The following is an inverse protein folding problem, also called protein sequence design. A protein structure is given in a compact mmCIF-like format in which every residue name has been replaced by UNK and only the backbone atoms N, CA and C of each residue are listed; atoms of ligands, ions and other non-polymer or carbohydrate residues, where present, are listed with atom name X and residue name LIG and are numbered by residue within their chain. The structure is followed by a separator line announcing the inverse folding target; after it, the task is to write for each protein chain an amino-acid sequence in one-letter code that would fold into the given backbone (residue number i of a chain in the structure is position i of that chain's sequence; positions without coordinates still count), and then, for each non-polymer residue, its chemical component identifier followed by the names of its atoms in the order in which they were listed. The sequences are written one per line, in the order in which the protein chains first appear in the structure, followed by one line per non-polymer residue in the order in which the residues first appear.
data_IF_884389550650
#
_entry.id   IF_884389550650
#
_cell.length_a   1.000
_cell.length_b   1.000
_cell.length_c   1.000
_cell.angle_alpha   90.00
_cell.angle_beta   90.00
_cell.angle_gamma   90.00
#
_symmetry.space_group_name_H-M   'P 1'
#
loop_
_entity.id
_entity.type
_entity.pdbx_description
1 polymer ?
#
# COMPACT_ATOMS: atom_id res chain seq x y z
N UNK A 1 13.06 1.99 -6.18
CA UNK A 1 13.64 1.68 -6.31
C UNK A 1 13.45 -0.05 -7.11
N UNK A 2 12.11 0.39 -8.28
CA UNK A 2 11.83 -0.63 -9.16
C UNK A 2 11.25 -1.66 -8.20
N UNK A 3 11.43 -2.88 -8.63
CA UNK A 3 10.21 -3.85 -8.32
C UNK A 3 10.80 -4.72 -6.78
N UNK A 4 11.70 -4.41 -6.29
CA UNK A 4 12.58 -4.73 -4.92
C UNK A 4 11.86 -3.79 -4.12
N UNK A 5 10.64 -2.79 -3.99
CA UNK A 5 10.77 -1.98 -2.93
C UNK A 5 9.40 -2.45 -2.62
N UNK A 6 8.54 -3.06 -3.91
CA UNK A 6 7.20 -3.53 -3.94
C UNK A 6 7.18 -4.66 -3.30
N UNK A 7 8.29 -5.70 -3.70
CA UNK A 7 8.37 -7.06 -3.48
C UNK A 7 8.66 -6.81 -2.07
N UNK A 8 9.74 -6.56 -1.17
CA UNK A 8 9.63 -6.11 0.02
C UNK A 8 8.90 -5.82 0.77
N UNK A 9 8.23 -5.01 0.26
CA UNK A 9 6.93 -4.50 1.21
C UNK A 9 5.87 -5.12 1.72
N UNK A 10 5.35 -5.71 0.32
CA UNK A 10 4.51 -7.14 0.24
C UNK A 10 5.00 -8.14 0.88
N UNK A 11 6.58 -8.74 0.71
CA UNK A 11 6.92 -9.75 1.80
C UNK A 11 6.99 -9.77 3.18
N UNK A 12 6.95 -8.32 3.30
CA UNK A 12 7.04 -8.01 4.79
C UNK A 12 5.71 -7.65 5.76
N UNK A 13 4.72 -7.45 4.30
CA UNK A 13 3.41 -7.70 5.09
C UNK A 13 2.55 -8.84 5.35
N UNK A 14 3.07 -9.96 4.36
CA UNK A 14 2.32 -11.18 4.03
C UNK A 14 3.10 -11.69 5.92
N UNK A 15 4.15 -11.74 5.95
CA UNK A 15 4.58 -12.28 7.29
C UNK A 15 4.06 -11.71 8.35
N UNK A 16 3.55 -10.56 8.45
CA UNK A 16 2.70 -9.97 9.59
C UNK A 16 1.77 -10.44 9.95
N UNK A 17 1.10 -10.40 8.56
CA UNK A 17 -0.71 -11.15 8.81
C UNK A 17 -0.58 -12.23 8.92
N UNK A 18 0.24 -13.10 8.36
CA UNK A 18 0.26 -14.57 8.84
C UNK A 18 0.61 -14.72 10.31
N UNK A 19 2.25 -14.11 10.72
CA UNK A 19 1.86 -14.24 12.25
C UNK A 19 1.02 -13.74 12.91
N UNK A 20 0.21 -12.83 12.86
CA UNK A 20 -0.68 -12.09 13.65
C UNK A 20 -2.22 -13.18 13.17
N UNK A 21 -2.37 -13.98 12.36
CA UNK A 21 -3.09 -14.56 12.19
C UNK A 21 -3.05 -15.90 13.89
N UNK A 22 -1.88 -16.74 13.45
CA UNK A 22 -1.62 -17.60 14.38
C UNK A 22 -1.78 -16.81 15.71
N UNK A 23 -1.13 -15.83 16.25
CA UNK A 23 -1.23 -15.39 17.42
C UNK A 23 -3.15 -15.38 17.84
N UNK A 24 -3.66 -14.74 17.10
CA UNK A 24 -5.20 -13.98 17.17
C UNK A 24 -5.61 -15.82 17.84
N UNK A 25 -5.54 -16.77 16.77
CA UNK A 25 -5.92 -17.87 17.15
C UNK A 25 -5.35 -18.62 18.70
N UNK A 26 -4.40 -18.28 19.24
CA UNK A 26 -3.71 -18.51 20.49
C UNK A 26 -4.73 -17.98 21.72
N UNK A 27 -4.84 -16.54 21.06
CA UNK A 27 -5.11 -16.05 22.11
C UNK A 27 -7.06 -16.22 22.44
N UNK A 28 -7.63 -16.76 21.16
CA UNK A 28 -8.87 -17.22 21.65
C UNK A 28 -8.78 -18.74 21.99
N UNK A 29 -7.87 -19.31 21.68
CA UNK A 29 -7.79 -20.61 22.46
C UNK A 29 -8.10 -20.63 23.83
N UNK A 30 -7.09 -19.47 24.46
CA UNK A 30 -6.60 -19.06 25.90
C UNK A 30 -7.64 -18.06 26.62
N UNK A 31 -8.27 -16.97 25.66
CA UNK A 31 -8.73 -16.24 26.26
C UNK A 31 -9.92 -16.16 25.33
N UNK A 32 -11.49 -17.18 25.47
CA UNK A 32 -12.37 -16.87 24.61
C UNK A 32 -13.13 -15.81 24.26
N UNK A 33 -13.59 -16.07 25.59
CA UNK A 33 -14.19 -14.45 26.33
C UNK A 33 -13.91 -12.75 26.45
N UNK A 34 -12.23 -12.57 25.60
CA UNK A 34 -12.00 -11.40 25.36
C UNK A 34 -12.21 -11.20 24.45
N UNK A 35 -13.03 -9.82 24.02
CA UNK A 35 -13.37 -8.83 23.03
C UNK A 35 -12.23 -8.18 22.35
N UNK A 36 -11.55 -7.25 23.41
CA UNK A 36 -10.65 -6.41 22.59
C UNK A 36 -9.22 -7.12 23.07
N UNK A 37 -8.22 -6.39 22.68
CA UNK A 37 -6.92 -6.68 22.78
C UNK A 37 -6.72 -5.67 23.80
N UNK A 38 -7.19 -4.15 24.35
CA UNK A 38 -7.19 -3.35 25.51
C UNK A 38 -7.97 -4.53 27.17
N UNK A 39 -8.79 -5.39 26.98
CA UNK A 39 -9.14 -5.88 28.23
C UNK A 39 -8.51 -6.91 28.61
N UNK A 40 -7.82 -7.69 27.65
CA UNK A 40 -6.89 -8.60 27.68
C UNK A 40 -5.98 -8.31 28.27
N UNK A 41 -5.19 -7.07 27.96
CA UNK A 41 -4.09 -6.46 29.07
C UNK A 41 -4.47 -6.10 30.45
N UNK A 42 -5.61 -5.62 30.68
CA UNK A 42 -6.47 -4.91 31.53
C UNK A 42 -6.55 -6.39 32.46
N UNK A 43 -6.49 -7.46 32.17
CA UNK A 43 -6.76 -8.69 33.10
C UNK A 43 -5.43 -9.26 33.28
N UNK A 44 -4.37 -8.48 32.48
CA UNK A 44 -3.00 -8.92 33.09
C UNK A 44 -1.99 -7.93 33.78
N UNK A 45 -2.19 -7.36 33.10
CA UNK A 45 -1.31 -5.90 33.78
C UNK A 45 -2.27 -4.73 34.62
N UNK A 46 -3.38 -5.09 34.79
CA UNK A 46 -3.91 -4.04 35.38
C UNK A 46 -4.36 -2.87 34.87
N UNK A 47 -4.65 -1.45 35.67
CA UNK A 47 -5.26 -0.67 35.06
C UNK A 47 -4.80 0.15 34.71
N UNK A 48 -3.74 0.45 35.37
CA UNK A 48 -2.39 1.62 34.49
C UNK A 48 -1.99 1.46 33.18
N UNK A 49 -1.74 -0.15 33.54
CA UNK A 49 -0.91 -0.47 31.90
C UNK A 49 -2.64 -0.68 30.87
N UNK A 50 -3.71 -0.65 30.97
CA UNK A 50 -4.47 -0.76 30.16
C UNK A 50 -5.10 0.72 29.78
N UNK A 51 -4.69 1.61 30.53
CA UNK A 51 -4.83 3.29 30.07
C UNK A 51 -4.10 3.65 29.03
N UNK A 52 -2.64 3.19 29.58
CA UNK A 52 -1.24 3.29 28.53
C UNK A 52 -1.49 2.48 26.88
N UNK A 53 -1.76 1.81 26.82
CA UNK A 53 -2.50 1.01 25.43
C UNK A 53 -3.14 0.93 25.27
N UNK A 54 -4.34 1.69 25.98
CA UNK A 54 -5.72 2.56 25.23
C UNK A 54 -5.42 3.49 24.84
N UNK A 55 -4.40 4.33 25.35
CA UNK A 55 -4.19 5.53 24.12
C UNK A 55 -3.24 5.12 23.18
N UNK A 56 -2.25 4.67 23.35
CA UNK A 56 -1.04 4.06 22.48
C UNK A 56 -2.25 3.12 21.21
N UNK A 57 -2.98 2.45 21.48
CA UNK A 57 -3.78 1.86 20.27
C UNK A 57 -4.79 3.12 19.67
N UNK A 58 -5.62 3.68 20.47
CA UNK A 58 -6.33 4.90 19.96
C UNK A 58 -5.44 5.72 18.94
N UNK A 59 -4.01 5.92 19.50
CA UNK A 59 -3.33 6.81 18.50
C UNK A 59 -2.72 6.28 17.15
N UNK A 60 -2.49 5.08 16.82
CA UNK A 60 -2.01 3.90 16.67
C UNK A 60 -3.22 4.04 14.83
N UNK A 61 -4.59 3.69 15.64
CA UNK A 61 -5.37 3.69 15.00
C UNK A 61 -6.00 5.23 14.01
N UNK A 62 -5.39 6.08 14.79
CA UNK A 62 -5.67 7.38 14.12
C UNK A 62 -4.56 7.86 13.09
N UNK A 63 -3.29 7.48 13.46
CA UNK A 63 -2.54 7.82 12.24
C UNK A 63 -2.61 6.47 10.91
N UNK A 64 -2.70 5.49 11.76
CA UNK A 64 -3.34 5.01 10.23
C UNK A 64 -4.35 4.96 9.00
N UNK A 65 -5.22 5.62 9.96
CA UNK A 65 -6.54 6.02 9.14
C UNK A 65 -6.79 7.72 8.67
N UNK A 66 -5.46 8.30 9.07
CA UNK A 66 -5.13 9.34 8.50
C UNK A 66 -4.16 9.20 7.26
N UNK A 67 -3.63 8.13 7.30
CA UNK A 67 -2.78 7.56 5.99
C UNK A 67 -3.16 7.13 5.29
N UNK A 68 -4.13 6.35 5.57
CA UNK A 68 -5.34 5.41 4.50
C UNK A 68 -6.29 6.86 3.75
N UNK A 69 -6.42 7.53 3.96
CA UNK A 69 -7.24 8.83 4.19
C UNK A 69 -6.49 9.55 3.00
N UNK A 70 -5.22 9.98 3.28
CA UNK A 70 -4.27 10.51 1.92
C UNK A 70 -4.08 9.99 0.61
N UNK A 71 -3.73 8.49 1.05
CA UNK A 71 -3.50 7.87 -0.08
C UNK A 71 -4.44 7.89 -0.41
N UNK A 72 -5.85 7.46 -0.39
CA UNK A 72 -6.92 7.68 -0.99
C UNK A 72 -7.76 8.44 -1.34
N UNK A 73 -7.58 10.04 -0.98
CA UNK A 73 -7.59 11.13 -1.90
C UNK A 73 -6.69 11.39 -2.81
N UNK A 74 -5.40 11.03 -2.81
CA UNK A 74 -4.67 11.05 -4.12
C UNK A 74 -4.92 10.14 -5.24
N UNK A 75 -5.73 8.54 -4.64
CA UNK A 75 -5.84 8.09 -5.86
C UNK A 75 -6.98 8.48 -6.50
N UNK A 76 -8.23 9.40 -5.63
CA UNK A 76 -9.76 10.11 -6.59
C UNK A 76 -8.99 11.31 -7.29
N UNK A 77 -7.71 11.95 -6.71
CA UNK A 77 -7.47 12.83 -7.35
C UNK A 77 -6.56 12.91 -8.67
N UNK A 78 -6.28 11.09 -8.59
CA UNK A 78 -5.29 10.74 -9.94
C UNK A 78 -6.20 10.27 -11.07
N UNK A 79 -7.53 9.76 -10.51
CA UNK A 79 -8.46 9.06 -11.20
C UNK A 79 -9.94 10.37 -11.81
N UNK A 80 -10.03 10.84 -10.73
CA UNK A 80 -11.02 12.42 -11.26
C UNK A 80 -10.48 13.58 -11.86
N UNK A 81 -9.17 13.91 -11.35
CA UNK A 81 -8.89 15.23 -11.39
C UNK A 81 -9.72 16.27 -9.90
N UNK A 82 -10.32 15.39 -8.94
CA UNK A 82 -10.63 16.51 -7.81
C UNK A 82 -9.88 16.88 -6.64
N UNK A 83 -9.88 18.02 -6.44
CA UNK A 83 -9.05 18.44 -5.48
C UNK A 83 -8.62 17.32 -3.58
N UNK A 84 -7.72 17.40 -3.82
CA UNK A 84 -7.16 16.23 -2.80
C UNK A 84 -7.47 16.66 -1.19
N UNK A 85 -8.06 18.15 -0.65
CA UNK A 85 -8.56 18.39 0.35
C UNK A 85 -10.15 18.13 0.79
N UNK A 86 -11.01 18.33 -0.67
CA UNK A 86 -12.28 18.05 -0.90
C UNK A 86 -12.36 16.16 -0.89
N UNK A 87 -11.52 15.59 -1.56
CA UNK A 87 -11.69 14.16 -1.72
C UNK A 87 -11.28 13.79 -0.17
N UNK A 88 -10.49 14.37 0.61
CA UNK A 88 -10.02 14.24 2.20
C UNK A 88 -11.33 14.31 2.91
N UNK A 89 -12.02 15.47 2.71
CA UNK A 89 -13.40 15.59 3.66
C UNK A 89 -14.33 15.09 3.25
N UNK A 90 -14.40 14.52 1.85
CA UNK A 90 -15.90 13.45 1.55
C UNK A 90 -15.94 11.61 1.78
N UNK A 91 -14.67 11.47 1.75
CA UNK A 91 -14.72 9.95 1.47
C UNK A 91 -14.91 9.36 3.46
N UNK A 92 -14.20 10.35 4.49
CA UNK A 92 -15.00 9.69 6.19
C UNK A 92 -16.31 10.19 6.13
N UNK A 93 -16.81 10.93 5.81
CA UNK A 93 -18.18 10.83 6.03
C UNK A 93 -19.36 10.00 5.11
N UNK A 94 -18.84 9.49 3.83
CA UNK A 94 -19.36 8.24 3.75
C UNK A 94 -18.97 6.91 4.02
N UNK A 95 -17.73 7.00 4.84
CA UNK A 95 -17.12 5.70 5.86
C UNK A 95 -18.47 5.86 6.93
N UNK A 96 -18.53 6.79 7.64
CA UNK A 96 -19.20 7.04 8.80
C UNK A 96 -20.51 6.54 8.49
N UNK A 97 -21.52 7.21 7.63
CA UNK A 97 -22.73 6.94 7.59
C UNK A 97 -22.84 5.73 6.95
N UNK A 98 -22.17 4.72 6.26
CA UNK A 98 -22.36 3.24 5.82
C UNK A 98 -22.57 2.16 7.29
N UNK A 99 -21.21 3.19 7.99
CA UNK A 99 -20.76 2.52 9.16
C UNK A 99 -21.74 2.70 10.37
N UNK A 100 -22.59 3.82 10.17
CA UNK A 100 -23.59 3.95 11.42
C UNK A 100 -24.82 3.24 10.97
N UNK A 101 -25.67 2.96 10.23
CA UNK A 101 -26.63 2.41 9.50
C UNK A 101 -26.12 0.76 9.64
N UNK A 102 -25.14 0.15 9.52
CA UNK A 102 -25.35 -1.56 9.39
C UNK A 102 -24.46 -2.02 10.52
N UNK A 103 -24.35 -1.42 11.50
CA UNK A 103 -23.28 -2.13 12.67
C UNK A 103 -22.04 -3.09 12.35
N UNK A 104 -21.92 -3.73 13.19
CA UNK A 104 -20.49 -4.46 12.78
C UNK A 104 -20.94 -6.04 11.73
N UNK A 105 -22.14 -6.03 11.68
CA UNK A 105 -22.21 -7.34 10.84
C UNK A 105 -22.32 -7.11 9.45
N UNK A 106 -22.63 -5.76 9.11
CA UNK A 106 -22.93 -5.51 7.49
C UNK A 106 -21.35 -5.09 7.46
N UNK A 107 -20.51 -4.55 8.64
CA UNK A 107 -18.92 -4.35 7.79
C UNK A 107 -18.67 -5.06 7.51
N UNK A 108 -18.58 -6.18 8.06
CA UNK A 108 -17.74 -7.84 7.54
C UNK A 108 -18.21 -8.19 6.42
N UNK A 109 -19.79 -8.22 6.52
CA UNK A 109 -20.29 -8.28 4.60
C UNK A 109 -19.48 -7.56 3.82
N UNK A 110 -19.58 -6.07 3.73
CA UNK A 110 -19.28 -4.98 2.85
C UNK A 110 -17.45 -5.49 2.89
N UNK A 111 -16.69 -5.75 3.61
CA UNK A 111 -15.38 -5.80 3.93
C UNK A 111 -15.32 -7.66 2.73
N UNK A 112 -16.23 -8.49 2.65
CA UNK A 112 -15.66 -9.86 2.21
C UNK A 112 -16.09 -8.99 0.79
N UNK A 113 -17.16 -8.38 0.60
CA UNK A 113 -17.35 -7.68 -0.85
C UNK A 113 -16.26 -6.95 -1.62
N UNK A 114 -16.14 -6.16 -0.70
CA UNK A 114 -14.61 -4.63 -1.49
C UNK A 114 -13.50 -5.77 -1.27
N UNK A 115 -12.87 -7.03 -0.80
CA UNK A 115 -12.09 -7.96 -0.77
C UNK A 115 -11.89 -8.58 -2.18
N UNK A 116 -13.28 -8.97 -2.38
CA UNK A 116 -13.48 -9.99 -3.77
C UNK A 116 -13.76 -9.28 -5.13
N UNK A 117 -13.93 -8.09 -4.70
CA UNK A 117 -13.80 -6.78 -6.17
C UNK A 117 -12.40 -6.53 -6.73
N UNK A 118 -11.84 -6.07 -5.37
CA UNK A 118 -10.20 -5.88 -5.37
C UNK A 118 -9.43 -7.45 -6.46
N UNK A 119 -9.45 -8.20 -5.64
CA UNK A 119 -8.70 -9.43 -6.30
C UNK A 119 -9.54 -9.57 -7.52
N UNK A 120 -10.63 -9.89 -7.78
CA UNK A 120 -10.92 -9.70 -9.53
C UNK A 120 -10.11 -8.84 -10.13
N UNK A 121 -10.32 -7.57 -10.12
CA UNK A 121 -9.51 -6.54 -10.77
C UNK A 121 -7.94 -6.66 -10.92
N UNK A 122 -7.30 -7.28 -10.03
CA UNK A 122 -6.45 -7.45 -9.79
C UNK A 122 -5.75 -9.00 -10.66
N UNK A 123 -6.57 -10.25 -10.86
CA UNK A 123 -6.50 -11.20 -11.77
C UNK A 123 -6.61 -10.50 -12.68
N UNK A 124 -7.45 -10.21 -13.13
CA UNK A 124 -7.72 -9.15 -14.25
C UNK A 124 -6.33 -8.45 -14.98
N UNK A 125 -5.94 -7.07 -14.14
CA UNK A 125 -4.94 -6.67 -14.57
C UNK A 125 -3.50 -7.80 -14.47
N UNK A 126 -3.32 -8.45 -13.94
CA UNK A 126 -2.24 -9.47 -13.88
C UNK A 126 -1.94 -10.24 -15.56
N UNK A 127 -3.38 -10.88 -15.44
CA UNK A 127 -3.99 -11.67 -17.20
C UNK A 127 -3.47 -10.66 -17.96
N UNK A 128 -4.36 -9.23 -18.23
CA UNK A 128 -4.19 -8.14 -19.31
C UNK A 128 -2.02 -8.35 -19.51
N UNK A 129 -1.36 -7.84 -18.52
CA UNK A 129 -0.22 -7.10 -18.54
C UNK A 129 0.77 -8.54 -18.81
N UNK A 130 0.61 -10.00 -17.82
CA UNK A 130 1.31 -10.57 -18.51
C UNK A 130 0.59 -11.69 -19.59
N UNK A 131 -0.24 -12.02 -20.01
CA UNK A 131 -0.59 -12.35 -20.98
C UNK A 131 -1.08 -11.98 -22.14
N UNK A 132 -1.67 -10.64 -22.39
CA UNK A 132 -2.48 -10.53 -23.24
C UNK A 132 -1.28 -9.12 -24.03
N UNK A 133 -0.53 -8.26 -23.60
CA UNK A 133 -0.31 -6.94 -23.92
C UNK A 133 1.41 -7.40 -23.52
N UNK A 134 2.49 -8.25 -22.93
CA UNK A 134 3.29 -8.35 -22.47
C UNK A 134 3.63 -9.69 -22.12
N UNK A 135 4.73 -10.54 -22.59
CA UNK A 135 5.26 -11.53 -22.26
C UNK A 135 6.35 -11.03 -21.01
N UNK A 136 6.49 -11.90 -20.49
CA UNK A 136 7.37 -11.60 -19.17
C UNK A 136 8.77 -11.01 -19.61
N UNK A 137 9.00 -11.99 -20.41
CA UNK A 137 10.57 -11.66 -21.35
C UNK A 137 10.58 -10.43 -21.97
N UNK A 138 9.06 -9.81 -22.49
CA UNK A 138 9.09 -8.14 -23.06
C UNK A 138 9.04 -7.66 -21.82
N UNK A 139 8.50 -7.68 -20.65
CA UNK A 139 8.28 -6.50 -19.57
C UNK A 139 10.00 -6.61 -18.73
N UNK A 140 10.79 -7.73 -18.96
CA UNK A 140 12.09 -7.67 -18.42
C UNK A 140 13.04 -7.01 -19.56
N UNK A 141 13.12 -6.95 -21.22
CA UNK A 141 13.71 -6.17 -22.29
C UNK A 141 13.38 -4.86 -21.93
N UNK A 142 12.36 -4.59 -21.58
CA UNK A 142 11.57 -3.34 -21.30
C UNK A 142 12.26 -2.24 -20.01
N UNK A 143 11.98 -3.03 -18.94
CA UNK A 143 13.08 -2.63 -17.81
C UNK A 143 14.36 -2.39 -18.09
N UNK A 144 15.34 -3.56 -18.69
CA UNK A 144 16.70 -3.22 -19.11
C UNK A 144 16.83 -1.87 -20.35
N UNK A 145 15.92 -1.74 -21.24
CA UNK A 145 16.37 -0.23 -22.10
C UNK A 145 15.78 0.62 -21.23
N UNK A 146 14.49 0.92 -20.31
CA UNK A 146 14.67 2.16 -19.46
C UNK A 146 15.86 2.52 -18.41
N UNK A 147 16.59 1.29 -18.12
CA UNK A 147 17.78 1.74 -17.48
C UNK A 147 19.00 2.45 -18.18
N UNK A 148 19.03 1.81 -19.66
CA UNK A 148 19.90 2.56 -19.97
C UNK A 148 19.96 3.67 -20.53
N UNK A 149 18.63 4.27 -20.80
CA UNK A 149 18.75 6.24 -21.15
C UNK A 149 18.96 7.17 -20.13
N UNK A 150 19.55 7.87 -20.87
CA UNK A 150 19.92 8.65 -20.85
C UNK A 150 18.91 10.07 -20.33
N UNK A 151 19.35 10.83 -19.74
CA UNK A 151 18.71 12.11 -18.49
C UNK A 151 17.99 13.04 -20.08
N UNK A 152 18.66 13.36 -20.89
CA UNK A 152 18.44 13.97 -22.14
C UNK A 152 17.44 13.20 -23.02
N UNK A 153 17.34 11.35 -22.77
CA UNK A 153 16.62 10.99 -23.76
C UNK A 153 14.86 11.09 -22.57
N UNK A 154 15.43 10.97 -21.26
CA UNK A 154 14.28 11.17 -20.38
C UNK A 154 13.51 12.32 -21.08
N UNK A 155 14.06 12.94 -20.49
CA UNK A 155 13.05 14.69 -20.66
C UNK A 155 12.93 14.94 -21.96
N UNK A 156 12.88 14.47 -22.75
CA UNK A 156 12.09 14.37 -24.43
C UNK A 156 11.41 13.07 -24.48
N UNK A 157 11.09 12.22 -23.81
CA UNK A 157 10.26 11.04 -23.19
C UNK A 157 9.13 11.87 -22.84
N UNK A 158 9.46 12.64 -21.31
CA UNK A 158 8.36 13.43 -20.54
C UNK A 158 7.94 15.16 -21.11
N UNK A 159 8.37 15.28 -22.51
CA UNK A 159 7.59 16.82 -22.91
C UNK A 159 6.54 16.65 -22.93
N UNK A 160 5.69 17.60 -22.77
CA UNK A 160 4.82 17.96 -23.38
C UNK A 160 5.07 18.42 -24.98
N UNK A 161 3.60 18.64 -25.50
CA UNK A 161 3.81 19.07 -26.75
C UNK A 161 4.52 20.82 -27.21
N UNK A 162 4.59 21.19 -26.14
CA UNK A 162 5.00 22.84 -26.25
C UNK A 162 6.46 22.46 -26.12
N UNK A 163 6.95 21.52 -25.61
CA UNK A 163 8.94 20.80 -25.37
C UNK A 163 9.09 21.39 -24.30
N UNK A 164 8.25 21.87 -22.79
CA UNK A 164 8.61 21.67 -22.04
C UNK A 164 8.53 20.34 -21.29
N UNK A 165 9.39 19.93 -21.18
CA UNK A 165 9.69 18.50 -19.79
C UNK A 165 9.36 18.87 -18.36
N UNK A 166 8.05 17.58 -18.20
CA UNK A 166 7.85 17.54 -16.69
C UNK A 166 8.80 16.38 -15.97
N UNK A 167 9.77 16.17 -16.32
CA UNK A 167 10.68 14.69 -15.84
C UNK A 167 11.89 15.75 -15.00
N UNK A 168 11.22 15.02 -13.81
CA UNK A 168 12.28 15.35 -12.73
C UNK A 168 13.03 14.19 -12.05
N UNK A 169 13.92 14.14 -12.01
CA UNK A 169 14.94 13.08 -11.68
C UNK A 169 14.80 12.43 -10.57
N UNK A 170 14.35 10.86 -10.40
CA UNK A 170 13.98 10.34 -9.40
C UNK A 170 13.11 10.31 -8.92
N UNK A 171 11.81 10.82 -9.98
CA UNK A 171 10.42 11.22 -9.47
C UNK A 171 9.49 10.01 -10.91
N UNK A 172 10.17 9.73 -11.58
CA UNK A 172 10.25 9.08 -12.96
C UNK A 172 11.15 7.99 -13.22
N UNK A 173 10.08 6.71 -13.60
CA UNK A 173 10.84 5.39 -14.31
C UNK A 173 11.47 5.95 -15.27
N UNK A 174 12.78 6.46 -15.42
CA UNK A 174 14.16 6.64 -16.36
C UNK A 174 15.28 6.64 -15.84
N UNK A 175 16.11 6.07 -17.01
CA UNK A 175 17.07 6.07 -16.61
C UNK A 175 17.48 5.12 -15.35
N UNK A 176 19.07 5.03 -14.83
CA UNK A 176 19.59 4.36 -13.82
C UNK A 176 18.66 4.50 -12.41
N UNK A 177 18.84 3.55 -11.89
CA UNK A 177 17.79 3.74 -10.55
C UNK A 177 19.24 4.26 -9.24
N UNK A 178 19.05 5.02 -8.75
CA UNK A 178 20.67 5.43 -7.62
C UNK A 178 20.36 4.57 -6.33
N UNK A 179 21.13 3.65 -6.23
CA UNK A 179 21.68 2.56 -5.64
C UNK A 179 21.25 1.21 -5.52
N UNK A 180 20.48 1.14 -7.16
CA UNK A 180 20.85 -0.50 -7.44
C UNK A 180 21.90 -0.53 -7.78
N UNK A 181 22.37 -2.20 -7.61
CA UNK A 181 23.56 -2.69 -8.33
C UNK A 181 23.44 -2.46 -9.95
N UNK A 182 24.39 -2.03 -10.49
CA UNK A 182 24.13 -1.46 -12.22
C UNK A 182 22.97 -0.55 -11.99
N UNK A 183 22.44 0.07 -10.99
CA UNK A 183 21.12 0.84 -11.88
C UNK A 183 19.79 0.02 -12.27
N UNK A 184 20.07 -0.87 -11.86
CA UNK A 184 19.14 -1.93 -12.43
C UNK A 184 17.57 -1.91 -11.73
N UNK A 185 16.41 -1.91 -12.26
CA UNK A 185 15.27 -1.98 -11.49
C UNK A 185 14.69 -3.62 -11.40
N UNK A 186 15.36 -4.37 -11.99
CA UNK A 186 15.10 -5.77 -11.53
C UNK A 186 16.03 -6.31 -10.35
N UNK A 187 17.66 -5.53 -10.07
CA UNK A 187 17.83 -6.41 -8.99
C UNK A 187 17.30 -5.99 -7.60
N UNK A 188 17.56 -6.98 -6.58
CA UNK A 188 17.56 -7.24 -5.03
C UNK A 188 18.49 -6.82 -4.43
N UNK A 189 19.62 -6.19 -5.43
CA UNK A 189 20.85 -5.72 -4.52
C UNK A 189 20.80 -3.88 -4.56
N UNK A 190 20.49 -3.63 -3.45
CA UNK A 190 21.09 -2.10 -3.64
C UNK A 190 21.78 -1.60 -2.62
N UNK A 191 22.72 -0.38 -3.07
CA UNK A 191 24.21 0.10 -2.22
C UNK A 191 23.53 -0.31 -0.27
N UNK A 192 24.31 -0.35 0.39
CA UNK A 192 23.95 -0.57 1.55
C UNK A 192 22.97 -1.76 2.27
N UNK A 193 22.23 -2.56 1.47
CA UNK A 193 21.86 -3.70 1.69
C UNK A 193 20.69 -3.51 2.46
N UNK A 194 20.00 -2.67 3.04
CA UNK A 194 18.82 -2.29 3.69
C UNK A 194 18.37 -1.17 3.44
N UNK A 195 18.48 -0.41 2.23
CA UNK A 195 17.78 -0.05 1.24
C UNK A 195 16.41 -0.56 0.66
N UNK A 196 15.80 -0.77 0.49
CA UNK A 196 14.26 -1.38 -0.53
C UNK A 196 13.72 -0.45 -0.88
#
# INVERSE_FOLDING_TARGET
YGISGAYWYAAGASIQVLLFGVLAIEIKRKAPTAHTVCEMVRARWGRQAHLTFLFFCLLANMIVTSMLLLGGAATVNALTGMDINVASFLIPWGVILYSAVGGLQAKFIADYVYVTVIFVILVICIYTVYVMESSTTEVYEGLQTVTSYTEAQCTRFFADQDGNSFYEPGQYACGAVPGNKEGSYVTMLSSGGAMF
#
